data_IF_938077361962
#
_entry.id   IF_938077361962
#
_cell.length_a   1.000
_cell.length_b   1.000
_cell.length_c   1.000
_cell.angle_alpha   90.00
_cell.angle_beta   90.00
_cell.angle_gamma   90.00
#
_symmetry.space_group_name_H-M   'P 1'
#
loop_
_entity.id
_entity.type
_entity.pdbx_description
1 polymer ?
#
# COMPACT_ATOMS: atom_id res chain seq x y z
N UNK A 1 -16.58 -3.34 4.36
CA UNK A 1 -15.10 -2.86 3.91
C UNK A 1 -14.38 -3.99 3.13
N UNK A 2 -13.98 -3.75 1.63
CA UNK A 2 -12.77 -4.45 1.24
C UNK A 2 -11.67 -4.40 1.55
N UNK A 3 -10.93 -5.50 1.70
CA UNK A 3 -9.35 -5.30 2.57
C UNK A 3 -8.40 -5.64 0.91
N UNK A 4 -7.90 -4.46 1.20
CA UNK A 4 -6.70 -4.57 -0.25
C UNK A 4 -5.73 -4.71 0.03
N UNK A 5 -4.88 -5.90 -0.06
CA UNK A 5 -2.93 -5.64 -0.47
C UNK A 5 -3.03 -5.61 -1.88
N UNK A 6 -1.19 -4.87 -1.57
CA UNK A 6 -0.92 -4.10 -2.96
C UNK A 6 0.67 -5.10 -2.84
N UNK A 7 1.06 -5.37 -3.60
CA UNK A 7 2.38 -5.65 -4.37
C UNK A 7 3.26 -5.05 -5.06
N UNK A 8 4.25 -4.76 -4.83
CA UNK A 8 5.12 -3.56 -5.33
C UNK A 8 5.04 -2.09 -4.98
N UNK A 9 4.52 -2.51 -3.44
CA UNK A 9 4.18 -1.22 -2.57
C UNK A 9 5.09 0.35 -3.12
N UNK A 10 6.24 -0.22 -2.71
CA UNK A 10 7.06 1.48 -2.41
C UNK A 10 7.46 1.63 -3.78
N UNK A 11 7.14 0.86 -5.30
CA UNK A 11 7.07 1.00 -6.84
C UNK A 11 5.92 2.50 -6.82
N UNK A 12 6.26 3.23 -8.04
CA UNK A 12 5.42 4.73 -8.71
C UNK A 12 3.85 4.29 -8.73
N UNK A 13 3.47 2.82 -8.96
CA UNK A 13 2.20 2.41 -8.88
C UNK A 13 1.33 2.17 -7.89
N UNK A 14 2.66 0.97 -7.29
CA UNK A 14 1.49 0.94 -5.45
C UNK A 14 1.63 1.99 -4.78
N UNK A 15 2.35 3.12 -4.65
CA UNK A 15 2.00 4.39 -4.14
C UNK A 15 0.77 5.10 -4.34
N UNK A 16 0.74 5.29 -5.75
CA UNK A 16 -0.90 5.34 -6.10
C UNK A 16 -2.27 4.82 -5.68
N UNK A 17 -1.60 3.44 -5.70
CA UNK A 17 -2.61 2.70 -5.36
C UNK A 17 -2.94 2.47 -3.93
N UNK A 18 -1.90 2.61 -3.42
CA UNK A 18 -2.33 2.98 -1.41
C UNK A 18 -2.93 4.37 -1.65
N UNK A 19 -2.44 5.06 -2.29
CA UNK A 19 -3.39 6.50 -1.90
C UNK A 19 -4.87 6.18 -2.60
N UNK A 20 -5.48 5.78 -3.98
CA UNK A 20 -6.58 5.16 -4.08
C UNK A 20 -7.12 4.61 -2.97
N UNK A 21 -6.64 3.69 -2.68
CA UNK A 21 -7.77 3.05 -1.30
C UNK A 21 -7.95 3.90 -0.40
N UNK A 22 -7.18 4.83 0.32
CA UNK A 22 -7.39 5.63 1.40
C UNK A 22 -8.26 6.77 1.27
N UNK A 23 -8.62 7.16 -0.29
CA UNK A 23 -9.34 8.22 -1.06
C UNK A 23 -10.56 6.84 -1.19
N UNK A 24 -11.45 6.20 -0.75
CA UNK A 24 -12.43 5.48 -0.74
C UNK A 24 -13.60 5.36 0.15
N UNK A 25 -13.12 6.59 1.01
CA UNK A 25 -14.06 7.12 2.43
C UNK A 25 -14.34 5.62 3.38
N UNK A 26 -13.32 4.68 3.70
CA UNK A 26 -13.63 3.68 4.07
C UNK A 26 -14.08 2.30 3.42
N UNK A 27 -14.51 3.00 2.07
CA UNK A 27 -15.38 1.23 1.55
C UNK A 27 -14.52 0.41 1.05
N UNK A 28 -13.16 0.44 1.31
CA UNK A 28 -11.67 -0.38 1.23
C UNK A 28 -10.64 0.67 2.19
N UNK A 29 -9.97 -0.74 2.73
CA UNK A 29 -8.31 -0.46 3.55
C UNK A 29 -7.84 -1.04 3.12
N UNK A 30 -6.14 -0.43 3.29
CA UNK A 30 -5.18 -1.05 2.76
C UNK A 30 -4.93 -2.16 4.34
N UNK A 31 -4.15 -3.59 4.25
CA UNK A 31 -4.65 -4.58 5.08
C UNK A 31 -3.01 -4.94 4.57
N UNK A 32 -2.34 -5.04 3.79
CA UNK A 32 -1.21 -5.53 3.60
C UNK A 32 -0.82 -4.94 2.54
N UNK A 33 0.77 -4.30 2.69
CA UNK A 33 2.09 -3.67 1.34
C UNK A 33 2.96 -4.96 1.62
N UNK A 34 3.21 -5.52 0.02
CA UNK A 34 4.46 -6.32 -0.17
C UNK A 34 5.32 -6.00 -1.20
N UNK A 35 6.57 -5.86 -1.14
CA UNK A 35 7.59 -5.63 -1.76
C UNK A 35 8.97 -6.81 -1.22
N UNK A 36 10.17 -6.16 -2.03
CA UNK A 36 10.91 -7.44 -2.56
C UNK A 36 11.80 -6.88 -1.35
N UNK A 37 12.05 -8.19 -0.92
CA UNK A 37 13.20 -8.16 0.66
C UNK A 37 14.24 -6.79 0.38
N UNK A 38 14.95 -7.16 -0.27
CA UNK A 38 15.74 -5.87 -0.56
C UNK A 38 15.53 -4.27 -0.71
N UNK A 39 13.94 -4.41 -0.80
CA UNK A 39 13.62 -2.77 -0.91
C UNK A 39 13.94 -2.52 0.54
N UNK A 40 14.41 -1.10 0.88
CA UNK A 40 14.92 -0.11 1.98
C UNK A 40 13.45 0.19 2.52
N UNK A 41 12.32 0.29 2.02
CA UNK A 41 11.21 0.30 2.25
C UNK A 41 10.34 -0.57 3.51
N UNK A 42 10.93 -1.93 3.20
CA UNK A 42 11.01 -3.39 4.14
C UNK A 42 10.48 -2.82 5.68
N UNK A 43 9.55 -2.56 6.58
CA UNK A 43 9.63 -2.57 7.95
C UNK A 43 8.59 -0.95 8.31
N UNK A 44 9.06 0.02 6.88
CA UNK A 44 8.39 0.90 6.63
C UNK A 44 6.58 1.02 7.11
N UNK A 45 5.99 1.67 7.66
CA UNK A 45 4.40 1.78 7.51
C UNK A 45 3.90 2.35 5.81
N UNK A 46 3.35 1.40 5.27
CA UNK A 46 2.88 1.74 4.41
C UNK A 46 1.72 3.25 3.81
N UNK A 47 0.93 3.28 5.34
CA UNK A 47 0.37 4.73 5.18
C UNK A 47 1.47 5.86 5.04
N UNK A 48 2.21 5.78 4.87
CA UNK A 48 4.10 7.15 5.09
C UNK A 48 4.56 6.91 3.28
N UNK A 49 4.20 6.36 3.05
CA UNK A 49 4.78 5.90 1.29
C UNK A 49 3.95 6.90 0.54
#
# INVERSE_FOLDING_TARGET
>A
MRRIAVVGAAGRMGKNLIEAVQQTGGAAGLTAAVDRPDSTLVGADAGEL
#
